data_IF_620864649030
#
_entry.id   IF_620864649030
#
_cell.length_a   1.000
_cell.length_b   1.000
_cell.length_c   1.000
_cell.angle_alpha   90.00
_cell.angle_beta   90.00
_cell.angle_gamma   90.00
#
_symmetry.space_group_name_H-M   'P 1'
#
loop_
_entity.id
_entity.type
_entity.pdbx_description
1 polymer ?
#
# COMPACT_ATOMS: atom_id res chain seq x y z
N UNK A 1 31.40 10.42 -6.43
CA UNK A 1 32.00 9.25 -6.04
C UNK A 1 31.50 7.88 -6.32
N UNK A 2 31.80 7.15 -6.75
CA UNK A 2 31.94 5.53 -7.15
C UNK A 2 30.99 4.95 -5.61
N UNK A 3 29.71 4.92 -6.16
CA UNK A 3 28.94 4.02 -5.48
C UNK A 3 29.27 2.56 -5.61
N UNK A 4 29.89 2.72 -4.22
CA UNK A 4 30.76 1.18 -4.00
C UNK A 4 29.49 0.56 -3.49
N UNK A 5 28.73 -0.49 -4.44
CA UNK A 5 27.74 -1.25 -4.02
C UNK A 5 28.19 -2.35 -2.61
N UNK A 6 27.61 -2.47 -1.99
CA UNK A 6 27.93 -3.06 -0.19
C UNK A 6 28.21 -4.30 -0.02
N UNK A 7 29.44 -5.16 0.39
CA UNK A 7 29.84 -6.34 -0.17
C UNK A 7 28.59 -7.21 -0.04
N UNK A 8 28.39 -8.35 -0.81
CA UNK A 8 27.00 -9.03 -0.96
C UNK A 8 27.34 -9.92 0.06
N UNK A 9 28.28 -10.50 0.79
CA UNK A 9 28.25 -11.31 1.57
C UNK A 9 27.45 -10.63 3.23
N UNK A 10 27.89 -9.80 3.03
CA UNK A 10 27.44 -8.77 4.73
C UNK A 10 26.04 -8.48 4.55
N UNK A 11 25.70 -8.20 3.22
CA UNK A 11 23.67 -7.92 2.98
C UNK A 11 23.22 -9.21 3.16
N UNK A 12 23.64 -10.84 2.73
CA UNK A 12 22.91 -11.57 2.66
C UNK A 12 23.68 -12.06 4.73
N UNK A 13 23.88 -11.67 5.43
CA UNK A 13 24.28 -11.87 6.41
C UNK A 13 23.19 -10.98 6.78
N UNK A 14 22.92 -9.90 6.99
CA UNK A 14 22.00 -9.43 7.48
C UNK A 14 20.75 -9.69 6.68
N UNK A 15 20.43 -10.05 5.36
CA UNK A 15 19.38 -10.37 5.35
C UNK A 15 18.80 -11.73 5.82
N UNK A 16 19.22 -12.38 6.76
CA UNK A 16 19.03 -13.83 7.45
C UNK A 16 18.97 -13.53 9.07
N UNK A 17 20.10 -12.32 9.34
CA UNK A 17 19.66 -11.64 10.77
C UNK A 17 17.86 -11.05 10.74
N UNK A 18 18.05 -10.47 9.97
CA UNK A 18 16.82 -9.60 9.60
C UNK A 18 15.40 -10.79 9.78
N UNK A 19 15.73 -11.14 9.02
CA UNK A 19 14.48 -12.54 8.88
C UNK A 19 14.21 -13.63 10.07
N UNK A 20 15.49 -13.78 10.61
CA UNK A 20 15.03 -14.53 11.81
C UNK A 20 14.52 -13.60 13.12
N UNK A 21 14.38 -12.27 13.02
CA UNK A 21 13.73 -11.83 14.08
C UNK A 21 12.21 -11.76 14.36
N UNK A 22 11.51 -11.73 15.52
CA UNK A 22 10.28 -11.63 15.53
C UNK A 22 9.74 -10.26 14.75
N UNK A 23 8.20 -10.34 14.35
CA UNK A 23 7.84 -9.06 14.07
C UNK A 23 8.05 -7.59 14.77
N UNK A 24 8.03 -7.85 15.58
CA UNK A 24 8.23 -6.46 16.70
C UNK A 24 9.64 -6.17 16.66
N UNK A 25 11.08 -7.03 16.98
CA UNK A 25 12.14 -6.63 16.53
C UNK A 25 12.63 -6.13 15.42
N UNK A 26 11.51 -6.79 14.66
CA UNK A 26 11.96 -6.08 12.53
C UNK A 26 11.86 -4.61 12.73
N UNK A 27 10.59 -4.52 13.30
CA UNK A 27 9.56 -3.24 12.90
C UNK A 27 10.36 -1.79 13.75
N UNK A 28 11.07 -2.38 15.02
CA UNK A 28 12.21 -1.91 15.31
C UNK A 28 13.09 -1.07 15.25
N UNK A 29 14.21 -2.46 14.47
CA UNK A 29 15.00 -2.51 13.54
C UNK A 29 15.23 -1.41 12.27
N UNK A 30 13.74 -1.52 11.92
CA UNK A 30 13.52 -0.21 10.68
C UNK A 30 13.04 0.74 10.70
N UNK A 31 12.27 1.30 12.10
CA UNK A 31 11.94 2.32 12.68
C UNK A 31 13.22 2.89 13.14
N UNK A 32 14.69 2.61 13.34
CA UNK A 32 15.70 3.19 14.49
C UNK A 32 16.20 3.20 13.13
N UNK A 33 16.46 2.59 11.73
CA UNK A 33 17.35 2.51 10.76
C UNK A 33 16.38 4.19 10.34
N UNK A 34 15.27 4.41 10.07
CA UNK A 34 15.08 5.23 9.32
C UNK A 34 14.97 6.34 10.60
N UNK A 35 15.14 6.44 11.48
CA UNK A 35 15.08 7.70 12.46
C UNK A 35 16.80 8.16 12.36
N UNK A 36 17.85 7.35 11.78
CA UNK A 36 19.23 7.90 11.61
C UNK A 36 19.89 7.02 12.49
N UNK A 37 19.10 5.94 13.64
CA UNK A 37 19.75 5.22 14.08
C UNK A 37 20.30 4.28 13.39
N UNK A 38 21.99 3.79 13.40
CA UNK A 38 22.96 2.70 12.93
C UNK A 38 22.77 1.60 13.98
N UNK A 39 23.12 0.27 13.63
CA UNK A 39 23.32 -0.62 14.89
C UNK A 39 24.94 -0.67 14.68
N UNK A 40 25.44 0.73 15.02
CA UNK A 40 26.64 0.96 14.59
C UNK A 40 28.09 0.39 15.06
N UNK A 41 27.93 -0.87 16.43
CA UNK A 41 28.45 -1.86 16.27
C UNK A 41 28.42 -3.09 15.73
N UNK A 42 28.01 -2.87 14.46
CA UNK A 42 27.53 -4.13 14.01
C UNK A 42 27.68 -4.21 12.32
N UNK A 43 26.79 -3.41 11.62
CA UNK A 43 27.04 -3.49 10.13
C UNK A 43 26.33 -1.57 9.35
N UNK A 44 26.95 -1.06 8.17
CA UNK A 44 27.18 -0.18 7.73
C UNK A 44 25.67 -0.45 7.20
N UNK A 45 24.89 1.38 7.16
CA UNK A 45 24.10 2.15 6.96
C UNK A 45 23.37 1.26 5.43
N UNK A 46 24.60 1.40 4.85
CA UNK A 46 24.36 1.13 3.09
C UNK A 46 23.72 -0.53 3.35
N UNK A 47 24.38 -1.41 4.22
CA UNK A 47 24.31 -2.59 3.95
C UNK A 47 22.45 -3.00 4.74
N UNK A 48 22.50 -2.43 6.56
CA UNK A 48 21.20 -2.27 6.29
C UNK A 48 20.02 -1.76 5.45
N UNK A 49 20.26 -0.77 4.59
CA UNK A 49 19.37 -0.08 3.34
C UNK A 49 19.25 -1.47 2.57
N UNK A 50 20.51 -2.04 2.08
CA UNK A 50 20.72 -3.01 0.79
C UNK A 50 19.54 -4.06 1.20
N UNK A 51 19.81 -4.70 2.81
CA UNK A 51 19.21 -5.84 3.10
C UNK A 51 17.35 -5.59 3.28
N UNK A 52 17.10 -4.38 3.88
CA UNK A 52 15.67 -4.19 3.56
C UNK A 52 14.96 -3.79 2.62
N UNK A 53 15.42 -3.83 1.09
CA UNK A 53 14.91 -3.71 0.19
C UNK A 53 15.26 -4.87 -0.82
N UNK A 54 15.26 -5.93 -0.52
CA UNK A 54 15.96 -7.30 -0.71
C UNK A 54 15.10 -8.27 -0.77
N UNK A 55 15.17 -9.03 -1.86
CA UNK A 55 13.27 -9.86 -2.36
C UNK A 55 12.90 -10.60 -1.54
N UNK A 56 14.02 -11.05 -0.32
CA UNK A 56 12.89 -12.07 0.68
C UNK A 56 12.23 -10.96 1.98
N UNK A 57 12.46 -9.75 1.80
CA UNK A 57 12.50 -8.48 3.29
C UNK A 57 11.37 -7.24 2.54
N UNK A 58 11.68 -7.16 1.05
CA UNK A 58 10.75 -5.69 1.00
C UNK A 58 9.60 -5.72 1.25
N UNK A 59 8.66 -7.05 1.07
CA UNK A 59 7.35 -6.56 1.20
C UNK A 59 7.46 -6.24 3.19
N UNK A 60 7.44 -7.63 3.57
CA UNK A 60 7.88 -7.24 5.28
C UNK A 60 8.14 -5.89 5.99
N UNK A 61 9.40 -5.22 5.00
CA UNK A 61 9.55 -4.02 5.53
C UNK A 61 8.71 -2.94 4.63
N UNK A 62 8.00 -2.89 3.91
CA UNK A 62 7.10 -2.69 3.20
C UNK A 62 5.12 -2.30 4.40
N UNK A 63 5.10 -3.56 4.68
CA UNK A 63 4.40 -3.26 6.49
C UNK A 63 4.61 -2.58 7.14
N UNK A 64 6.33 -2.72 7.50
CA UNK A 64 6.67 -2.30 8.29
C UNK A 64 6.99 -0.45 8.71
N UNK A 65 6.97 0.00 7.12
CA UNK A 65 6.94 1.04 6.57
C UNK A 65 5.78 1.53 7.32
N UNK A 66 4.70 1.22 6.60
CA UNK A 66 3.18 1.47 6.49
C UNK A 66 2.48 1.67 8.02
N UNK A 67 3.18 0.57 9.02
CA UNK A 67 3.26 0.49 10.12
C UNK A 67 3.37 1.54 10.91
N UNK A 68 4.37 1.99 10.39
CA UNK A 68 5.28 3.24 10.73
C UNK A 68 4.63 4.55 10.67
N UNK A 69 4.09 4.42 9.74
CA UNK A 69 3.06 6.03 9.22
C UNK A 69 2.11 5.67 9.89
N UNK A 70 1.24 4.50 10.12
CA UNK A 70 -0.02 4.76 11.32
C UNK A 70 0.22 5.06 12.48
N UNK A 71 1.38 4.46 13.13
CA UNK A 71 1.65 4.42 14.25
C UNK A 71 3.00 5.60 15.10
N UNK A 72 3.07 6.50 13.99
CA UNK A 72 4.15 7.38 14.06
C UNK A 72 4.94 7.98 16.26
N UNK A 73 3.05 8.13 16.23
CA UNK A 73 3.10 8.55 17.48
C UNK A 73 3.74 7.59 18.86
N UNK A 74 3.86 6.21 18.30
CA UNK A 74 4.42 5.39 18.98
C UNK A 74 5.77 5.01 18.66
N UNK A 75 6.05 5.65 17.65
CA UNK A 75 7.49 5.57 17.36
C UNK A 75 8.63 6.81 18.41
N UNK A 76 7.53 7.68 17.40
CA UNK A 76 8.26 9.15 17.95
C UNK A 76 7.30 9.36 19.11
N UNK A 77 7.98 9.31 20.46
CA UNK A 77 7.40 9.42 21.65
C UNK A 77 7.91 11.00 21.86
N UNK A 78 7.01 11.59 23.03
CA UNK A 78 7.22 12.86 23.05
C UNK A 78 8.04 12.47 24.89
N UNK A 79 8.90 13.61 24.80
CA UNK A 79 9.78 13.60 26.01
C UNK A 79 8.92 14.03 27.03
N UNK A 80 9.72 14.25 28.66
CA UNK A 80 8.99 14.82 29.77
C UNK A 80 8.76 16.40 29.72
N UNK A 81 10.15 17.35 29.24
CA UNK A 81 10.62 18.15 29.08
C UNK A 81 10.45 18.99 27.53
N UNK A 82 9.62 18.07 26.74
CA UNK A 82 9.57 18.40 25.41
C UNK A 82 8.68 19.23 24.99
N UNK A 83 8.74 20.70 24.56
CA UNK A 83 7.86 21.61 24.25
C UNK A 83 6.88 21.18 22.50
N UNK A 84 5.57 21.34 22.91
CA UNK A 84 4.99 21.21 21.62
C UNK A 84 5.38 21.21 20.15
N UNK A 85 5.79 22.12 19.76
CA UNK A 85 6.62 22.94 18.99
C UNK A 85 7.88 21.73 18.07
N UNK A 86 8.28 21.72 19.39
CA UNK A 86 9.60 20.68 18.80
C UNK A 86 9.17 19.44 18.94
N UNK A 87 8.16 18.66 19.31
CA UNK A 87 7.79 17.65 19.17
C UNK A 87 7.36 17.63 17.72
N UNK A 88 6.28 18.46 17.37
CA UNK A 88 5.92 18.39 16.33
C UNK A 88 7.04 18.35 14.70
N UNK A 89 7.94 19.19 15.19
CA UNK A 89 9.26 19.50 14.50
C UNK A 89 9.88 17.58 14.08
N UNK A 90 9.90 17.34 15.42
CA UNK A 90 10.39 15.78 15.19
C UNK A 90 9.33 14.98 14.29
N UNK A 91 8.60 15.25 14.71
CA UNK A 91 7.22 14.47 14.00
C UNK A 91 6.90 14.56 11.98
N UNK A 92 7.23 15.62 11.96
CA UNK A 92 7.65 16.37 10.60
C UNK A 92 8.86 15.97 10.19
N UNK A 93 10.09 15.62 10.59
CA UNK A 93 11.06 15.36 10.55
C UNK A 93 10.94 13.70 10.45
N UNK A 94 10.69 12.81 11.01
CA UNK A 94 10.26 11.60 10.82
C UNK A 94 9.56 11.34 9.88
N UNK A 95 8.20 11.68 9.41
CA UNK A 95 7.56 11.60 8.29
C UNK A 95 8.63 11.64 6.99
N UNK A 96 9.33 13.31 6.54
CA UNK A 96 10.46 13.18 6.21
C UNK A 96 11.07 11.69 5.68
N UNK A 97 11.88 11.53 7.05
CA UNK A 97 12.81 9.98 6.91
C UNK A 97 12.32 8.94 6.13
N UNK A 98 10.63 8.59 7.16
CA UNK A 98 9.81 7.59 6.68
C UNK A 98 9.81 7.54 5.38
N UNK A 99 9.38 8.42 4.66
CA UNK A 99 9.39 8.84 3.25
C UNK A 99 10.14 8.90 2.25
N UNK A 100 11.23 8.89 2.37
CA UNK A 100 12.23 8.86 1.24
C UNK A 100 13.11 7.10 1.95
N UNK A 101 13.09 6.95 3.38
CA UNK A 101 14.03 5.45 3.31
C UNK A 101 12.45 4.49 2.70
N UNK A 102 11.39 4.63 2.80
CA UNK A 102 10.06 3.89 1.95
C UNK A 102 9.95 3.81 0.77
N UNK A 103 10.99 4.83 -0.09
CA UNK A 103 10.24 4.83 -1.71
C UNK A 103 11.33 3.83 -2.24
N UNK A 104 12.86 3.59 -1.60
CA UNK A 104 13.46 2.31 -2.35
C UNK A 104 12.93 1.24 -2.14
N UNK A 105 11.97 1.00 -1.04
CA UNK A 105 11.43 -0.47 -0.83
C UNK A 105 10.45 -0.67 -1.78
N UNK A 106 9.42 0.37 -1.98
CA UNK A 106 8.65 0.57 -2.81
C UNK A 106 8.77 -0.27 -4.13
N UNK A 107 10.10 0.63 -4.82
CA UNK A 107 10.46 0.55 -6.31
C UNK A 107 11.12 -1.27 -6.12
N UNK A 108 11.83 -1.63 -4.98
CA UNK A 108 11.54 -3.26 -5.07
C UNK A 108 10.89 -3.91 -4.95
N UNK A 109 9.79 -3.54 -4.56
CA UNK A 109 8.35 -4.60 -4.39
C UNK A 109 7.45 -4.65 -5.57
N UNK A 110 7.94 -3.05 -6.40
CA UNK A 110 7.49 -2.98 -8.21
C UNK A 110 8.04 -3.82 -8.72
N UNK A 111 9.31 -3.79 -8.52
CA UNK A 111 10.12 -4.71 -9.64
C UNK A 111 9.73 -5.94 -9.16
N UNK A 112 9.77 -6.60 -8.49
CA UNK A 112 9.37 -7.92 -8.12
C UNK A 112 8.02 -8.22 -8.38
N UNK A 113 6.89 -7.25 -8.62
CA UNK A 113 5.95 -7.49 -8.84
C UNK A 113 6.23 -7.88 -10.57
N UNK A 114 7.12 -7.27 -10.89
CA UNK A 114 7.04 -7.38 -12.74
C UNK A 114 7.13 -8.79 -13.10
N UNK A 115 8.15 -9.06 -11.96
CA UNK A 115 9.06 -10.57 -12.38
C UNK A 115 7.52 -11.67 -12.05
N UNK A 116 6.95 -11.26 -10.90
CA UNK A 116 6.02 -12.22 -10.50
C UNK A 116 4.68 -12.39 -11.48
N UNK A 117 4.71 -11.03 -12.21
CA UNK A 117 3.67 -10.84 -12.92
C UNK A 117 3.72 -11.94 -14.42
N UNK A 118 4.97 -11.50 -14.88
CA UNK A 118 5.66 -12.51 -15.89
C UNK A 118 5.72 -14.05 -15.93
N UNK A 119 5.43 -14.53 -14.66
CA UNK A 119 5.53 -15.71 -14.08
C UNK A 119 3.97 -16.23 -14.22
N UNK A 120 3.23 -15.08 -13.62
CA UNK A 120 1.46 -15.51 -13.37
C UNK A 120 1.31 -15.17 -15.21
N UNK A 121 1.72 -14.55 -16.08
CA UNK A 121 1.36 -14.99 -17.42
C UNK A 121 1.57 -16.16 -18.21
N UNK A 122 2.33 -17.14 -17.58
CA UNK A 122 2.90 -18.09 -18.31
C UNK A 122 2.56 -19.46 -17.38
N UNK A 123 1.77 -19.17 -17.03
CA UNK A 123 0.57 -20.22 -16.04
C UNK A 123 -0.60 -20.50 -17.17
N UNK A 124 -0.61 -21.58 -16.61
CA UNK A 124 -2.34 -22.51 -17.43
C UNK A 124 -3.16 -22.14 -16.84
N UNK A 125 -4.56 -22.20 -16.68
CA UNK A 125 -5.26 -22.10 -16.15
C UNK A 125 -5.73 -22.25 -14.91
N UNK A 126 -5.61 -24.01 -14.96
CA UNK A 126 -5.53 -23.90 -14.06
C UNK A 126 -4.21 -23.91 -12.95
N UNK A 127 -3.80 -23.75 -12.80
CA UNK A 127 -2.32 -23.41 -12.07
C UNK A 127 -2.48 -21.63 -11.79
N UNK A 128 -2.58 -20.74 -12.96
CA UNK A 128 -3.18 -19.48 -12.58
C UNK A 128 -4.61 -19.68 -11.35
N UNK A 129 -5.81 -20.17 -11.84
CA UNK A 129 -6.67 -20.24 -10.74
C UNK A 129 -6.35 -20.99 -9.49
N UNK A 130 -5.50 -21.60 -8.93
CA UNK A 130 -4.43 -21.80 -7.84
C UNK A 130 -3.74 -20.95 -7.33
N UNK A 131 -2.88 -20.17 -7.67
CA UNK A 131 -2.43 -19.09 -7.33
C UNK A 131 -3.09 -17.98 -6.96
N UNK A 132 -4.00 -17.54 -7.75
CA UNK A 132 -4.93 -16.29 -7.39
C UNK A 132 -5.87 -16.79 -6.06
N UNK A 133 -6.33 -18.57 -5.81
CA UNK A 133 -7.48 -18.68 -5.13
C UNK A 133 -7.01 -18.93 -4.14
N UNK A 134 -5.75 -19.15 -3.84
CA UNK A 134 -4.40 -19.10 -2.63
C UNK A 134 -4.29 -17.78 -1.94
N UNK A 135 -4.45 -16.87 -2.90
CA UNK A 135 -4.01 -15.43 -2.50
C UNK A 135 -5.00 -14.82 -2.31
N UNK A 136 -6.01 -15.02 -2.27
CA UNK A 136 -7.81 -14.79 -2.01
C UNK A 136 -8.08 -15.26 -0.88
N UNK A 137 -7.63 -16.57 -0.48
CA UNK A 137 -7.74 -16.97 0.95
C UNK A 137 -6.74 -16.98 2.02
N UNK A 138 -5.54 -16.72 1.60
CA UNK A 138 -4.80 -15.90 2.42
C UNK A 138 -5.60 -14.68 3.29
N UNK A 139 -5.06 -15.31 4.62
CA UNK A 139 -6.12 -14.73 5.61
C UNK A 139 -4.97 -13.50 6.56
N UNK A 140 -5.31 -12.42 6.44
CA UNK A 140 -5.03 -11.11 6.85
C UNK A 140 -4.26 -11.75 8.15
N UNK A 141 -3.37 -11.96 8.65
CA UNK A 141 -2.90 -12.21 9.74
C UNK A 141 -2.39 -13.99 10.24
N UNK A 142 -2.72 -14.89 8.84
CA UNK A 142 -2.33 -16.20 8.90
C UNK A 142 -1.43 -16.53 8.09
N UNK A 143 0.41 -15.97 8.46
CA UNK A 143 1.66 -16.09 8.34
C UNK A 143 1.99 -15.68 6.48
N UNK A 144 3.14 -15.25 6.81
CA UNK A 144 4.11 -14.55 6.05
C UNK A 144 3.65 -13.14 5.82
N UNK A 145 4.15 -11.86 6.53
CA UNK A 145 4.13 -10.55 6.26
C UNK A 145 4.75 -10.31 5.09
N UNK A 146 4.60 -10.00 4.08
CA UNK A 146 4.74 -9.60 2.63
C UNK A 146 4.74 -10.46 1.62
N UNK A 147 4.21 -11.76 1.81
CA UNK A 147 3.89 -11.71 0.10
C UNK A 147 2.65 -11.26 -0.52
N UNK A 148 1.58 -10.42 0.14
CA UNK A 148 0.90 -10.42 -0.13
C UNK A 148 0.77 -9.00 -1.24
N UNK A 149 1.65 -8.28 -0.61
CA UNK A 149 2.08 -6.41 -1.72
C UNK A 149 2.33 -7.47 -3.19
N UNK A 150 3.36 -7.70 -3.42
CA UNK A 150 3.89 -8.57 -4.68
C UNK A 150 2.75 -9.10 -5.31
N UNK A 151 2.32 -9.95 -5.00
CA UNK A 151 1.47 -11.14 -5.77
C UNK A 151 0.43 -9.92 -5.78
N UNK A 152 0.27 -9.28 -4.89
CA UNK A 152 -1.61 -8.14 -4.93
C UNK A 152 -1.11 -7.18 -6.03
N UNK A 153 -0.29 -6.63 -6.32
CA UNK A 153 0.11 -6.43 -7.45
C UNK A 153 0.33 -6.63 -9.00
N UNK A 154 1.32 -7.73 -9.15
CA UNK A 154 1.09 -8.66 -9.88
C UNK A 154 -0.07 -9.27 -10.71
N UNK A 155 -1.25 -9.91 -9.22
CA UNK A 155 -2.30 -9.96 -9.65
C UNK A 155 -3.30 -8.96 -10.75
N UNK A 156 -2.79 -7.71 -10.45
CA UNK A 156 -3.31 -6.46 -10.84
C UNK A 156 -2.65 -5.88 -12.05
N UNK A 157 -1.57 -6.75 -12.48
CA UNK A 157 -0.36 -5.89 -13.84
C UNK A 157 -1.45 -6.05 -14.79
N UNK A 158 -0.98 -5.45 -15.69
CA UNK A 158 -1.84 -5.25 -17.06
C UNK A 158 -1.56 -6.78 -17.92
N UNK A 159 -0.80 -7.54 -18.15
CA UNK A 159 -0.62 -8.68 -18.24
C UNK A 159 -1.55 -9.50 -17.86
N UNK A 160 -2.02 -9.46 -16.48
CA UNK A 160 -2.87 -10.71 -16.26
C UNK A 160 -4.45 -10.24 -15.76
N UNK A 161 -4.35 -9.47 -15.57
CA UNK A 161 -5.80 -8.24 -14.73
C UNK A 161 -6.94 -8.93 -15.46
N UNK A 162 -7.23 -8.54 -16.51
CA UNK A 162 -8.58 -9.20 -17.48
C UNK A 162 -8.59 -11.26 -16.80
N UNK A 163 -7.61 -11.81 -17.25
CA UNK A 163 -7.68 -12.74 -16.66
C UNK A 163 -7.97 -13.17 -15.52
N UNK A 164 -7.83 -12.37 -14.13
CA UNK A 164 -7.68 -11.89 -13.03
C UNK A 164 -9.06 -11.70 -12.73
N UNK A 165 -9.95 -10.89 -13.28
CA UNK A 165 -11.18 -10.04 -13.23
C UNK A 165 -12.20 -11.20 -13.44
N UNK A 166 -12.15 -12.19 -14.75
CA UNK A 166 -12.64 -13.34 -15.50
C UNK A 166 -12.95 -13.99 -13.62
N UNK A 167 -11.97 -14.82 -13.57
CA UNK A 167 -11.56 -15.50 -12.52
C UNK A 167 -12.05 -14.80 -11.33
N UNK A 168 -12.09 -13.83 -10.48
CA UNK A 168 -12.58 -13.29 -9.65
C UNK A 168 -14.43 -13.63 -9.70
N UNK A 169 -14.69 -12.87 -11.02
CA UNK A 169 -16.34 -12.78 -11.15
C UNK A 169 -16.94 -14.32 -11.58
N UNK A 170 -16.04 -15.16 -11.63
CA UNK A 170 -16.44 -16.48 -11.41
C UNK A 170 -16.60 -16.78 -10.18
N UNK A 171 -15.72 -16.68 -9.35
CA UNK A 171 -15.52 -17.07 -8.00
C UNK A 171 -16.44 -16.22 -7.08
N UNK A 172 -16.80 -15.19 -7.58
CA UNK A 172 -18.46 -14.41 -6.78
C UNK A 172 -19.18 -15.14 -6.90
N UNK A 173 -20.02 -15.63 -8.15
CA UNK A 173 -20.84 -16.37 -8.45
C UNK A 173 -21.06 -17.80 -8.31
N UNK A 174 -19.74 -18.59 -8.36
CA UNK A 174 -19.86 -20.21 -7.76
C UNK A 174 -18.82 -20.11 -6.76
N UNK A 175 -19.16 -19.61 -5.63
CA UNK A 175 -17.78 -19.77 -4.65
C UNK A 175 -17.94 -20.86 -3.42
N UNK A 176 -18.72 -22.11 -3.50
CA UNK A 176 -18.82 -22.98 -2.91
C UNK A 176 -17.65 -24.28 -3.89
N UNK A 177 -17.53 -23.77 -5.41
CA UNK A 177 -16.76 -24.33 -5.95
C UNK A 177 -14.99 -24.57 -5.43
N UNK A 178 -14.74 -22.82 -5.11
CA UNK A 178 -12.91 -22.55 -4.63
C UNK A 178 -13.11 -22.12 -3.11
N UNK A 179 -14.37 -22.80 -2.55
CA UNK A 179 -14.41 -23.19 -1.03
C UNK A 179 -15.07 -24.02 -0.68
N UNK A 180 -14.76 -25.26 -0.66
CA UNK A 180 -15.65 -26.05 -0.36
C UNK A 180 -15.86 -26.54 1.52
N UNK A 181 -16.87 -26.72 1.75
CA UNK A 181 -17.00 -27.07 3.22
C UNK A 181 -15.93 -28.15 4.05
N UNK A 182 -15.18 -27.81 5.26
CA UNK A 182 -14.34 -28.46 5.59
C UNK A 182 -14.97 -30.44 6.64
N UNK A 183 -14.45 -30.65 6.77
CA UNK A 183 -15.34 -31.94 7.15
C UNK A 183 -15.41 -31.31 8.64
N UNK A 184 -16.66 -31.99 9.40
CA UNK A 184 -17.01 -31.03 10.45
C UNK A 184 -17.46 -29.71 10.74
N UNK A 185 -17.11 -29.19 9.43
CA UNK A 185 -17.39 -27.22 9.47
C UNK A 185 -19.10 -27.48 9.75
N UNK A 186 -19.87 -26.32 10.64
CA UNK A 186 -21.10 -26.14 11.03
C UNK A 186 -21.50 -25.11 9.74
N UNK A 187 -22.38 -25.53 8.92
CA UNK A 187 -23.28 -24.35 7.80
C UNK A 187 -22.94 -23.10 8.80
N UNK A 188 -23.15 -22.52 9.54
CA UNK A 188 -22.63 -21.26 9.85
C UNK A 188 -21.51 -20.83 9.61
N UNK A 189 -20.58 -21.40 10.24
CA UNK A 189 -19.22 -21.48 9.75
C UNK A 189 -18.42 -21.44 8.43
N UNK A 190 -19.27 -22.29 7.91
CA UNK A 190 -18.98 -22.16 6.16
C UNK A 190 -19.88 -20.85 5.32
N UNK A 191 -20.47 -20.73 5.79
CA UNK A 191 -21.34 -19.16 5.04
C UNK A 191 -20.96 -18.26 5.21
N UNK A 192 -19.87 -18.14 6.94
CA UNK A 192 -19.36 -16.73 7.32
C UNK A 192 -17.89 -16.97 6.37
N UNK A 193 -17.12 -18.24 6.31
CA UNK A 193 -16.03 -18.07 4.84
C UNK A 193 -16.38 -18.02 3.82
N UNK A 194 -17.50 -18.09 3.45
CA UNK A 194 -17.84 -17.65 1.77
C UNK A 194 -18.13 -15.84 1.72
N UNK A 195 -18.67 -15.74 2.78
CA UNK A 195 -19.01 -14.19 3.17
C UNK A 195 -17.68 -13.29 3.06
N UNK A 196 -16.94 -13.69 3.71
CA UNK A 196 -15.12 -13.29 4.03
C UNK A 196 -14.39 -13.54 2.32
N UNK A 197 -14.53 -14.58 1.69
CA UNK A 197 -14.15 -14.69 0.52
C UNK A 197 -14.79 -13.94 -0.73
N UNK A 198 -15.96 -13.52 -0.51
CA UNK A 198 -16.57 -12.56 -1.10
C UNK A 198 -16.54 -10.84 -0.93
N UNK A 199 -15.94 -10.84 0.33
CA UNK A 199 -15.82 -9.60 0.66
C UNK A 199 -14.46 -8.37 0.43
N UNK A 200 -14.00 -9.86 0.06
CA UNK A 200 -12.08 -9.90 -0.37
C UNK A 200 -11.91 -9.62 -2.18
N UNK A 201 -12.64 -10.87 -2.50
CA UNK A 201 -13.37 -10.59 -3.67
C UNK A 201 -13.82 -9.28 -4.06
N UNK A 202 -14.34 -8.73 -3.73
CA UNK A 202 -14.69 -7.36 -3.96
C UNK A 202 -14.03 -6.21 -3.98
N UNK A 203 -13.13 -6.12 -2.55
CA UNK A 203 -11.76 -5.21 -2.38
C UNK A 203 -11.08 -5.43 -3.82
N UNK A 204 -10.66 -6.98 -3.76
CA UNK A 204 -9.63 -7.38 -5.20
C UNK A 204 -10.37 -6.36 -6.50
N UNK A 205 -11.66 -6.70 -6.92
CA UNK A 205 -12.00 -6.48 -8.31
C UNK A 205 -12.09 -5.09 -8.14
N UNK A 206 -12.07 -4.17 -6.79
CA UNK A 206 -11.95 -2.68 -7.03
C UNK A 206 -10.69 -2.08 -7.10
N UNK A 207 -9.73 -2.71 -6.55
CA UNK A 207 -8.47 -2.69 -6.91
C UNK A 207 -8.16 -3.15 -8.76
N UNK A 208 -8.72 -4.27 -9.44
CA UNK A 208 -8.29 -4.26 -10.44
C UNK A 208 -8.95 -3.45 -11.38
N UNK A 209 -9.79 -2.88 -11.40
CA UNK A 209 -10.62 -2.32 -12.10
C UNK A 209 -9.62 -0.92 -12.44
N UNK A 210 -9.15 -0.60 -11.52
CA UNK A 210 -8.75 0.85 -11.70
C UNK A 210 -7.41 0.12 -12.53
N UNK A 211 -6.89 -0.72 -13.11
CA UNK A 211 -5.67 -1.10 -14.01
C UNK A 211 -6.16 -1.49 -14.80
N UNK A 212 -7.32 -2.01 -14.97
CA UNK A 212 -8.25 -2.26 -16.45
C UNK A 212 -9.03 -0.65 -16.86
N UNK A 213 -9.33 0.20 -16.39
CA UNK A 213 -9.64 1.45 -16.27
C UNK A 213 -8.37 2.52 -16.93
N UNK A 214 -7.15 1.77 -16.18
CA UNK A 214 -6.09 2.54 -16.88
C UNK A 214 -5.61 2.37 -18.45
N UNK A 215 -5.89 0.83 -18.37
CA UNK A 215 -5.46 -0.36 -19.70
C UNK A 215 -6.10 0.98 -20.86
N UNK A 216 -7.80 1.06 -20.52
CA UNK A 216 -8.62 1.26 -21.76
C UNK A 216 -8.34 2.74 -21.62
N UNK A 217 -7.64 3.97 -20.73
CA UNK A 217 -7.81 4.93 -20.70
C UNK A 217 -6.22 5.17 -22.06
N UNK A 218 -5.18 4.76 -22.00
CA UNK A 218 -4.11 4.29 -22.61
C UNK A 218 -4.31 4.69 -23.79
N UNK A 219 -5.16 3.74 -24.76
CA UNK A 219 -5.64 4.22 -26.24
C UNK A 219 -6.67 5.03 -26.33
N UNK A 220 -7.19 5.82 -25.41
CA UNK A 220 -7.48 7.05 -25.69
C UNK A 220 -9.28 6.89 -25.84
N UNK A 221 -9.71 5.99 -24.82
CA UNK A 221 -10.92 5.25 -25.11
C UNK A 221 -11.73 5.19 -23.33
N UNK A 222 -12.80 6.16 -23.78
CA UNK A 222 -13.10 6.43 -22.13
C UNK A 222 -13.32 4.40 -20.85
N UNK A 223 -13.33 4.34 -19.94
CA UNK A 223 -13.30 3.63 -19.25
C UNK A 223 -14.81 2.59 -19.61
N UNK A 224 -14.99 1.70 -20.22
CA UNK A 224 -15.81 0.74 -20.74
C UNK A 224 -17.38 0.67 -19.29
N UNK A 225 -17.00 0.84 -18.30
CA UNK A 225 -17.77 0.37 -16.67
C UNK A 225 -18.20 2.09 -16.90
N UNK A 226 -19.64 1.77 -16.72
CA UNK A 226 -20.64 3.29 -16.42
C UNK A 226 -19.88 3.78 -15.23
N UNK A 227 -20.12 5.14 -14.95
CA UNK A 227 -19.88 5.27 -13.78
C UNK A 227 -21.60 5.97 -13.04
N UNK A 228 -22.03 4.79 -12.73
CA UNK A 228 -23.55 5.15 -11.91
C UNK A 228 -23.19 6.38 -11.32
N UNK A 229 -22.11 6.99 -10.44
CA UNK A 229 -22.16 8.11 -9.53
C UNK A 229 -22.68 9.42 -10.90
N UNK A 230 -21.91 9.06 -11.46
CA UNK A 230 -21.53 10.15 -12.91
C UNK A 230 -23.22 10.04 -13.63
N UNK A 231 -23.50 9.36 -13.42
CA UNK A 231 -24.96 9.16 -14.75
C UNK A 231 -25.78 9.50 -13.03
N UNK A 232 -26.20 8.99 -11.89
CA UNK A 232 -27.13 9.45 -10.75
C UNK A 232 -26.66 10.83 -11.38
N UNK A 233 -25.45 11.47 -10.96
CA UNK A 233 -25.23 13.34 -11.25
C UNK A 233 -25.81 13.34 -12.53
N UNK A 234 -25.63 12.90 -13.13
CA UNK A 234 -26.29 13.37 -14.79
C UNK A 234 -28.15 13.83 -14.26
N UNK A 235 -28.68 12.88 -14.23
CA UNK A 235 -29.82 12.49 -13.82
C UNK A 235 -30.72 13.62 -12.97
N UNK A 236 -29.31 13.93 -11.54
CA UNK A 236 -29.77 14.92 -10.37
C UNK A 236 -29.64 16.32 -11.08
N UNK A 237 -28.67 16.18 -12.13
CA UNK A 237 -28.50 17.86 -12.25
C UNK A 237 -29.48 18.20 -13.69
N UNK A 238 -29.86 16.88 -14.39
CA UNK A 238 -30.83 16.90 -15.61
C UNK A 238 -32.75 17.76 -14.90
N UNK A 239 -32.89 16.67 -13.68
CA UNK A 239 -33.77 17.19 -12.69
C UNK A 239 -33.88 18.42 -11.86
N UNK A 240 -32.86 18.77 -11.26
CA UNK A 240 -32.55 20.05 -10.34
C UNK A 240 -31.04 20.76 -11.04
N UNK A 241 -31.20 21.14 -11.81
CA UNK A 241 -30.07 21.75 -12.62
C UNK A 241 -29.86 23.23 -11.82
N UNK A 242 -30.95 24.35 -11.35
CA UNK A 242 -30.22 25.53 -10.16
C UNK A 242 -29.89 24.65 -9.18
N UNK A 243 -30.95 23.45 -8.42
CA UNK A 243 -30.35 23.64 -7.19
C UNK A 243 -28.64 22.86 -6.98
N UNK A 244 -28.50 21.58 -7.90
CA UNK A 244 -27.47 21.40 -8.36
C UNK A 244 -26.11 22.48 -8.52
N UNK A 245 -26.48 23.53 -9.35
CA UNK A 245 -25.81 24.42 -9.71
C UNK A 245 -25.43 25.01 -8.16
N UNK A 246 -26.28 25.59 -7.83
CA UNK A 246 -25.78 26.29 -6.49
C UNK A 246 -25.05 25.26 -5.63
N UNK A 247 -25.37 24.27 -5.12
CA UNK A 247 -24.29 23.10 -4.56
C UNK A 247 -23.58 23.17 -5.17
N UNK A 248 -23.06 22.40 -6.34
CA UNK A 248 -21.78 22.44 -7.14
C UNK A 248 -20.60 23.94 -6.38
N UNK A 249 -21.71 25.00 -6.76
CA UNK A 249 -20.38 26.10 -6.69
C UNK A 249 -20.49 26.38 -5.11
N UNK A 250 -21.25 25.90 -3.81
CA UNK A 250 -20.92 26.19 -2.53
C UNK A 250 -19.68 25.20 -2.21
N UNK A 251 -19.51 24.29 -3.21
CA UNK A 251 -18.27 22.88 -2.75
C UNK A 251 -16.85 23.52 -3.32
N UNK A 252 -17.39 23.67 -4.61
CA UNK A 252 -16.19 25.09 -5.29
C UNK A 252 -15.19 25.81 -4.42
N UNK A 253 -16.42 26.85 -4.00
CA UNK A 253 -16.36 28.11 -3.47
C UNK A 253 -15.86 27.06 -1.74
N UNK A 254 -15.85 26.48 -1.07
CA UNK A 254 -15.48 26.18 0.40
C UNK A 254 -14.27 25.19 0.35
N UNK A 255 -13.91 24.46 -1.06
CA UNK A 255 -12.67 24.00 -1.29
C UNK A 255 -11.40 25.19 -1.70
N UNK A 256 -12.10 26.04 -2.33
CA UNK A 256 -11.20 27.21 -2.56
C UNK A 256 -10.47 28.33 -1.23
N UNK A 257 -11.92 28.35 -0.37
CA UNK A 257 -11.37 28.84 0.85
C UNK A 257 -10.67 27.85 1.50
N UNK A 258 -10.36 26.72 1.10
CA UNK A 258 -10.09 25.83 2.21
C UNK A 258 -8.44 25.37 1.72
N UNK A 259 -8.01 25.75 0.52
CA UNK A 259 -7.26 26.06 -0.35
C UNK A 259 -5.97 27.09 0.03
N UNK A 260 -6.78 28.30 0.63
CA UNK A 260 -6.17 29.38 0.15
C UNK A 260 -5.97 29.70 1.42
N UNK A 261 -6.54 29.21 2.96
CA UNK A 261 -6.41 28.92 4.15
C UNK A 261 -5.18 28.10 3.90
N UNK A 262 -4.65 27.13 3.90
CA UNK A 262 -3.53 26.57 3.89
C UNK A 262 -2.61 27.00 3.17
N UNK A 263 -2.42 27.56 1.96
CA UNK A 263 -1.52 28.79 1.02
C UNK A 263 -1.29 29.43 2.61
N UNK A 264 -1.97 30.45 3.48
CA UNK A 264 -1.83 31.41 4.12
C UNK A 264 -1.12 31.22 5.19
N UNK A 265 -1.66 29.53 5.63
CA UNK A 265 -0.92 28.89 7.09
C UNK A 265 0.48 29.03 6.30
N UNK A 266 0.79 28.15 5.39
CA UNK A 266 2.13 27.94 4.94
C UNK A 266 3.28 29.22 4.27
N UNK A 267 2.34 30.50 4.40
CA UNK A 267 3.06 31.46 4.17
C UNK A 267 3.32 32.42 5.53
N UNK A 268 2.72 31.98 6.53
CA UNK A 268 3.08 32.44 7.75
C UNK A 268 4.30 31.69 8.33
N UNK A 269 4.22 30.42 8.01
CA UNK A 269 4.95 29.56 8.78
C UNK A 269 6.54 30.03 8.09
N UNK A 270 6.39 30.51 6.44
CA UNK A 270 7.74 30.98 6.10
C UNK A 270 8.04 31.76 6.61
N UNK A 271 7.31 33.14 6.83
CA UNK A 271 7.41 34.24 7.21
C UNK A 271 7.75 34.15 9.17
N UNK A 272 7.75 33.50 9.75
CA UNK A 272 7.62 33.13 10.66
C UNK A 272 9.46 32.03 11.11
N UNK A 273 9.21 31.16 10.00
CA UNK A 273 11.20 30.89 10.14
C UNK A 273 11.99 31.40 9.71
N UNK A 274 11.66 32.38 8.47
CA UNK A 274 12.76 33.57 8.30
C UNK A 274 13.04 34.67 9.60
N UNK A 275 11.96 34.81 9.93
CA UNK A 275 12.49 35.58 11.34
C UNK A 275 12.53 35.68 12.65
N UNK A 276 13.15 33.94 12.36
CA UNK A 276 13.70 32.90 13.62
C UNK A 276 14.89 32.65 13.24
N UNK A 277 14.99 32.89 12.68
CA UNK A 277 16.28 32.89 11.36
C UNK A 277 17.63 34.34 11.44
N UNK A 278 17.06 35.29 11.93
CA UNK A 278 17.76 36.25 12.07
C UNK A 278 18.20 36.85 13.67
#
# INVERSE_FOLDING_TARGET
MVDAQPPADEVTAEVKRLTEMSHQAFFEAWTTFVQGGTDERRVSREVQAAAFRSPELASRTLTAADRAAREFKQVVQRLEDESKKNYQARIVAFRGQLQEARQPVVAAVEDLAVDEAEYLAQLDDEAFAEEWTQFVKAVAGAARSGRDAVQGLAFRSPEVASRTQALAERMMREPAKFLPAAEGESRTAHEARISQLRSRLEAELRFLQYTLNYMVARWGRMPAAPNYRLQAMRLLAEKYSEEFSQLRNAVREDAQKARDEVRRERRSERQNQERSAS
#
